data_IF_541197903312
#
_entry.id   IF_541197903312
#
_cell.length_a   1.000
_cell.length_b   1.000
_cell.length_c   1.000
_cell.angle_alpha   90.00
_cell.angle_beta   90.00
_cell.angle_gamma   90.00
#
_symmetry.space_group_name_H-M   'P 1'
#
loop_
_entity.id
_entity.type
_entity.pdbx_description
1 polymer ?
#
# COMPACT_ATOMS: atom_id res chain seq x y z
N UNK A 1 -12.16 -8.46 4.62
CA UNK A 1 -11.19 -7.40 4.10
C UNK A 1 -10.21 -7.41 5.31
N UNK A 2 -9.24 -7.91 4.64
CA UNK A 2 -7.65 -8.04 5.53
C UNK A 2 -7.34 -6.82 5.35
N UNK A 3 -6.94 -6.53 6.67
CA UNK A 3 -5.93 -4.81 6.88
C UNK A 3 -4.35 -6.08 6.94
N UNK A 4 -3.46 -4.91 7.27
CA UNK A 4 -2.23 -4.94 7.37
C UNK A 4 -1.98 -5.48 8.76
N UNK A 5 -2.52 -5.38 9.97
CA UNK A 5 -2.08 -5.80 10.90
C UNK A 5 -2.14 -7.76 11.13
N UNK A 6 -3.42 -7.76 10.61
CA UNK A 6 -4.10 -9.37 10.33
C UNK A 6 -2.93 -9.96 9.36
N UNK A 7 -2.36 -9.30 8.19
CA UNK A 7 -1.12 -9.79 7.08
C UNK A 7 -0.26 -9.81 7.89
N UNK A 8 0.33 -9.05 8.93
CA UNK A 8 1.17 -9.15 9.76
C UNK A 8 1.55 -10.38 10.76
N UNK A 9 0.23 -10.72 11.25
CA UNK A 9 -0.33 -11.87 11.72
C UNK A 9 0.16 -13.05 11.28
N UNK A 10 -0.41 -12.92 9.71
CA UNK A 10 -0.54 -14.31 9.49
C UNK A 10 0.92 -14.60 8.72
N UNK A 11 1.69 -13.31 8.32
CA UNK A 11 3.21 -13.53 7.48
C UNK A 11 3.88 -12.79 7.78
N UNK A 12 4.54 -12.78 9.23
CA UNK A 12 5.22 -11.76 10.17
C UNK A 12 6.26 -11.35 9.55
N UNK A 13 7.29 -12.64 8.94
CA UNK A 13 8.55 -12.38 7.80
C UNK A 13 8.54 -11.62 6.48
N UNK A 14 7.03 -12.17 6.17
CA UNK A 14 7.00 -11.50 4.85
C UNK A 14 6.16 -10.19 4.68
N UNK A 15 5.33 -9.88 6.24
CA UNK A 15 5.44 -8.41 6.42
C UNK A 15 6.23 -7.29 6.52
N UNK A 16 7.67 -7.68 6.97
CA UNK A 16 8.65 -7.52 7.73
C UNK A 16 9.55 -6.67 6.33
N UNK A 17 9.30 -7.70 5.75
CA UNK A 17 10.33 -7.68 4.19
C UNK A 17 9.48 -6.56 3.39
N UNK A 18 8.33 -6.54 3.01
CA UNK A 18 7.46 -5.70 2.46
C UNK A 18 7.24 -4.46 2.71
N UNK A 19 7.66 -4.06 4.50
CA UNK A 19 7.46 -3.27 5.31
C UNK A 19 8.88 -2.17 5.13
N UNK A 20 10.12 -2.70 4.67
CA UNK A 20 11.43 -2.64 4.63
C UNK A 20 11.64 -1.72 2.98
N UNK A 21 10.30 -2.38 2.24
CA UNK A 21 10.41 -1.94 0.70
C UNK A 21 9.84 -0.55 0.88
N UNK A 22 8.84 -0.58 1.32
CA UNK A 22 7.99 1.29 1.66
C UNK A 22 8.75 1.73 2.50
N UNK A 23 9.77 1.43 3.65
CA UNK A 23 10.21 2.00 4.35
C UNK A 23 11.53 2.96 3.63
N UNK A 24 12.02 1.92 2.68
CA UNK A 24 13.52 2.38 2.27
C UNK A 24 13.16 3.80 1.49
N UNK A 25 11.86 4.40 1.06
CA UNK A 25 11.91 5.57 0.08
C UNK A 25 10.45 6.09 0.44
N UNK A 26 10.54 7.41 0.37
CA UNK A 26 9.63 8.22 0.86
C UNK A 26 8.64 7.93 -0.37
N UNK A 27 9.00 7.68 -1.58
CA UNK A 27 8.47 8.18 -2.93
C UNK A 27 7.77 6.89 -3.52
N UNK A 28 6.46 6.53 -3.77
CA UNK A 28 5.91 5.31 -4.55
C UNK A 28 4.90 5.28 -5.27
N UNK A 29 4.35 4.80 -5.94
CA UNK A 29 3.71 4.76 -7.09
C UNK A 29 2.06 4.33 -6.66
N UNK A 30 1.23 4.75 -7.06
CA UNK A 30 0.10 4.58 -6.74
C UNK A 30 -1.35 4.44 -8.04
N UNK A 31 -1.59 3.19 -8.73
CA UNK A 31 -2.80 3.11 -9.50
C UNK A 31 -3.92 3.29 -9.17
N UNK A 32 -5.03 3.71 -9.77
CA UNK A 32 -5.89 4.14 -9.25
C UNK A 32 -7.01 3.97 -10.81
N UNK A 33 -8.08 3.93 -10.24
CA UNK A 33 -9.57 3.77 -11.45
C UNK A 33 -10.43 5.30 -12.04
N UNK A 34 -9.89 5.86 -13.10
CA UNK A 34 -10.42 6.91 -13.50
C UNK A 34 -12.29 6.56 -13.44
N UNK A 35 -13.06 7.61 -13.95
CA UNK A 35 -14.21 7.71 -14.18
C UNK A 35 -14.87 6.97 -15.05
N UNK A 36 -13.77 6.64 -16.39
CA UNK A 36 -14.53 6.24 -17.29
C UNK A 36 -13.53 4.56 -17.48
N UNK A 37 -13.18 4.21 -16.09
CA UNK A 37 -12.25 2.92 -15.82
C UNK A 37 -10.95 2.83 -16.02
N UNK A 38 -10.28 4.25 -16.86
CA UNK A 38 -8.97 3.82 -17.42
C UNK A 38 -7.81 3.98 -16.22
N UNK A 39 -6.44 3.26 -15.98
CA UNK A 39 -5.98 3.32 -15.26
C UNK A 39 -5.38 4.73 -14.75
N UNK A 40 -4.89 5.00 -13.41
CA UNK A 40 -4.02 6.75 -13.71
C UNK A 40 -3.52 6.42 -12.77
N UNK A 41 -1.67 6.03 -13.21
CA UNK A 41 -0.90 6.13 -12.14
C UNK A 41 -0.69 7.87 -11.47
N UNK A 42 0.19 7.89 -10.30
CA UNK A 42 0.43 8.93 -9.87
C UNK A 42 1.59 8.65 -8.57
N UNK A 43 2.43 9.88 -8.26
CA UNK A 43 3.40 9.83 -7.12
C UNK A 43 2.78 9.74 -6.10
N UNK A 44 2.77 8.66 -5.05
CA UNK A 44 2.20 8.85 -3.31
C UNK A 44 3.52 8.59 -2.43
N UNK A 45 3.17 8.76 -1.10
CA UNK A 45 3.44 8.81 0.22
C UNK A 45 3.06 7.61 1.24
N UNK A 46 3.33 6.82 1.90
CA UNK A 46 2.40 5.64 2.63
C UNK A 46 3.44 5.69 3.60
N UNK A 47 2.63 5.28 5.17
CA UNK A 47 2.78 4.68 6.30
C UNK A 47 2.15 4.35 7.10
N UNK A 48 2.98 3.52 7.93
CA UNK A 48 2.07 2.40 9.03
C UNK A 48 1.64 2.95 9.80
N UNK A 49 0.57 3.48 9.70
CA UNK A 49 -0.22 4.31 11.38
C UNK A 49 -0.66 3.37 11.98
N UNK A 50 -0.87 2.86 13.68
CA UNK A 50 -2.11 2.54 14.23
C UNK A 50 -2.24 0.75 13.55
N UNK A 51 -1.03 0.39 12.97
CA UNK A 51 -0.72 -1.28 12.41
C UNK A 51 -0.95 -1.40 10.98
N UNK A 52 -1.41 0.00 10.30
CA UNK A 52 -2.07 -0.15 9.17
C UNK A 52 -1.53 0.60 8.22
N UNK A 53 -1.56 0.02 6.82
CA UNK A 53 -0.72 0.97 6.12
C UNK A 53 -1.70 1.78 5.27
N UNK A 54 -1.31 3.33 5.65
CA UNK A 54 -2.01 4.31 5.15
C UNK A 54 -1.57 5.42 4.45
N UNK A 55 -2.22 6.26 3.79
CA UNK A 55 -1.75 7.45 2.91
C UNK A 55 -2.85 8.47 3.18
N UNK A 56 -1.68 9.11 2.89
CA UNK A 56 -2.80 11.12 3.11
C UNK A 56 -2.91 11.63 1.79
N UNK A 57 -3.51 12.09 1.40
CA UNK A 57 -3.46 13.20 0.09
C UNK A 57 -4.13 14.76 -0.02
N UNK A 58 -3.82 15.24 -0.91
CA UNK A 58 -4.42 16.74 -0.79
C UNK A 58 -5.94 16.60 -1.11
N UNK A 59 -6.66 17.76 -0.40
CA UNK A 59 -7.94 17.63 -1.27
C UNK A 59 -8.05 18.07 -2.60
N UNK A 60 -8.98 17.47 -3.12
CA UNK A 60 -8.68 17.63 -4.27
C UNK A 60 -8.17 16.77 -5.53
N UNK A 61 -6.92 16.48 -4.85
CA UNK A 61 -6.40 15.20 -5.87
C UNK A 61 -6.90 14.51 -6.80
N UNK A 62 -6.59 14.12 -7.77
CA UNK A 62 -7.39 13.60 -8.80
C UNK A 62 -7.37 11.96 -8.57
N UNK A 63 -6.06 11.37 -7.82
CA UNK A 63 -6.19 10.36 -7.41
C UNK A 63 -6.85 10.16 -5.98
N UNK A 64 -7.23 10.91 -5.18
CA UNK A 64 -8.72 10.80 -4.37
C UNK A 64 -9.57 10.98 -4.92
N UNK A 65 -9.96 11.96 -5.60
CA UNK A 65 -11.28 11.77 -6.09
C UNK A 65 -11.44 10.44 -7.04
N UNK A 66 -10.29 9.58 -7.72
CA UNK A 66 -10.54 8.79 -8.20
C UNK A 66 -10.65 7.76 -7.09
N UNK A 67 -10.09 7.31 -6.13
CA UNK A 67 -10.89 6.27 -4.85
C UNK A 67 -11.46 6.54 -4.41
N UNK A 68 -12.46 7.79 -4.14
CA UNK A 68 -13.46 7.99 -3.46
C UNK A 68 -14.66 7.02 -4.49
N UNK A 69 -14.47 7.37 -5.72
CA UNK A 69 -15.33 6.95 -6.78
C UNK A 69 -15.16 5.26 -6.37
N UNK A 70 -14.12 5.07 -6.76
CA UNK A 70 -13.62 3.52 -6.51
C UNK A 70 -12.41 3.25 -6.00
N UNK A 71 -12.49 2.41 -4.67
CA UNK A 71 -11.56 2.18 -3.71
C UNK A 71 -10.45 1.59 -4.67
N UNK A 72 -10.60 0.77 -5.44
CA UNK A 72 -9.28 -0.48 -5.94
C UNK A 72 -8.45 0.60 -6.82
N UNK A 73 -7.51 -0.14 -6.13
CA UNK A 73 -6.34 0.58 -6.32
C UNK A 73 -4.94 -0.72 -6.35
N UNK A 74 -3.77 -0.35 -6.39
CA UNK A 74 -2.65 -0.66 -6.31
C UNK A 74 -1.40 0.46 -6.41
N UNK A 75 -0.69 -0.08 -5.11
CA UNK A 75 0.41 0.62 -4.57
C UNK A 75 1.53 -0.65 -5.65
N UNK A 76 2.82 -0.05 -5.52
CA UNK A 76 4.06 -0.21 -6.23
C UNK A 76 5.05 0.38 -5.24
N UNK A 77 5.44 -0.05 -4.62
CA UNK A 77 6.76 0.13 -3.81
C UNK A 77 7.92 1.00 -4.49
N UNK A 78 8.88 1.72 -4.03
CA UNK A 78 9.76 2.53 -4.83
C UNK A 78 10.43 1.73 -5.71
N UNK A 79 10.23 2.10 -7.51
CA UNK A 79 11.10 0.86 -8.22
C UNK A 79 12.42 1.22 -8.08
N UNK A 80 12.64 0.55 -7.40
CA UNK A 80 14.89 1.00 -7.39
C UNK A 80 15.68 -0.06 -7.80
N UNK A 81 16.52 -0.17 -7.32
CA UNK A 81 17.36 -1.59 -7.46
C UNK A 81 17.33 -2.48 -6.65
N UNK A 82 17.20 -4.10 -6.99
CA UNK A 82 16.38 -5.22 -6.19
C UNK A 82 17.24 -5.34 -5.12
N UNK A 83 17.92 -4.25 -4.27
CA UNK A 83 18.26 -4.88 -3.30
C UNK A 83 17.59 -5.12 -2.01
N UNK A 84 16.23 -4.53 -1.48
CA UNK A 84 14.94 -5.26 -0.46
C UNK A 84 14.44 -5.92 -1.56
N UNK A 85 13.86 -5.65 -3.13
CA UNK A 85 13.32 -6.01 -4.06
C UNK A 85 12.22 -5.78 -4.32
N UNK A 86 11.25 -6.11 -5.09
CA UNK A 86 10.19 -4.79 -5.72
C UNK A 86 8.84 -5.60 -5.57
N UNK A 87 8.07 -4.79 -4.33
CA UNK A 87 7.03 -4.81 -4.07
C UNK A 87 5.59 -4.19 -4.08
N UNK A 88 4.12 -4.91 -4.59
CA UNK A 88 2.95 -4.16 -5.04
C UNK A 88 1.88 -4.83 -3.94
N UNK A 89 1.03 -3.93 -3.37
CA UNK A 89 0.41 -4.15 -3.05
C UNK A 89 -1.12 -4.04 -3.92
N UNK A 90 -1.92 -4.86 -4.20
CA UNK A 90 -3.59 -4.61 -4.64
C UNK A 90 -4.54 -4.92 -3.50
N UNK A 91 -5.53 -3.77 -3.69
CA UNK A 91 -6.39 -3.90 -2.94
C UNK A 91 -7.71 -2.94 -2.69
N UNK A 92 -7.98 -2.17 -1.53
CA UNK A 92 -8.65 -1.02 -1.73
C UNK A 92 -8.44 -0.07 -0.57
N UNK A 93 -8.02 1.01 -1.34
CA UNK A 93 -8.02 2.68 -0.14
C UNK A 93 -9.21 3.09 0.14
N UNK A 94 -9.39 2.74 1.18
CA UNK A 94 -10.74 3.00 1.37
C UNK A 94 -10.71 4.18 2.33
N UNK A 95 -11.54 5.78 2.47
CA UNK A 95 -11.33 6.87 2.82
C UNK A 95 -11.43 6.95 4.47
N UNK A 96 -11.17 7.38 5.08
CA UNK A 96 -11.12 7.10 6.78
C UNK A 96 -12.12 8.31 6.85
N UNK A 97 -12.96 8.20 7.63
CA UNK A 97 -13.84 9.22 8.12
C UNK A 97 -13.42 10.22 9.33
N UNK A 98 -14.14 11.45 9.12
CA UNK A 98 -13.79 12.08 10.58
C UNK A 98 -13.99 11.46 12.03
N UNK A 99 -12.83 11.35 12.75
CA UNK A 99 -13.21 10.59 13.65
C UNK A 99 -11.71 10.37 14.80
N UNK A 100 -11.81 9.78 15.83
CA UNK A 100 -10.34 9.90 16.20
C UNK A 100 -8.91 9.07 15.72
N UNK A 101 -9.19 7.80 14.38
CA UNK A 101 -8.10 7.90 13.68
C UNK A 101 -8.07 8.81 12.49
N UNK A 102 -8.63 9.33 12.37
CA UNK A 102 -7.98 10.26 11.03
C UNK A 102 -6.96 11.91 12.15
N UNK A 103 -8.09 11.90 13.29
CA UNK A 103 -7.18 13.26 14.33
C UNK A 103 -5.66 12.38 14.71
N UNK A 104 -5.82 11.24 15.48
CA UNK A 104 -4.40 10.50 15.50
C UNK A 104 -3.29 10.98 14.46
N UNK A 105 -3.53 10.23 13.14
CA UNK A 105 -2.82 10.53 11.61
C UNK A 105 -2.57 11.96 11.76
N UNK A 106 -3.45 12.80 12.09
CA UNK A 106 -3.17 14.47 11.80
C UNK A 106 -2.48 14.79 12.48
N UNK A 107 -2.49 14.77 13.86
CA UNK A 107 -1.62 14.64 14.91
C UNK A 107 0.02 14.42 14.42
N UNK A 108 0.44 13.25 13.88
CA UNK A 108 1.38 12.47 13.89
C UNK A 108 2.19 13.35 12.29
N UNK A 109 1.34 13.82 11.80
CA UNK A 109 2.00 14.22 10.20
C UNK A 109 2.06 16.12 10.58
N UNK A 110 1.64 15.99 11.54
CA UNK A 110 1.50 17.84 11.94
C UNK A 110 0.41 18.49 11.55
N UNK A 111 -0.49 18.06 10.60
CA UNK A 111 -1.42 18.87 9.93
C UNK A 111 -2.86 18.70 10.19
N UNK A 112 -3.74 19.78 9.88
CA UNK A 112 -5.07 19.99 10.48
C UNK A 112 -6.10 19.04 10.00
N UNK A 113 -7.16 18.01 10.91
CA UNK A 113 -7.97 17.22 11.01
C UNK A 113 -8.65 17.55 9.40
N UNK A 114 -9.34 17.09 8.52
CA UNK A 114 -10.08 17.55 7.57
C UNK A 114 -9.43 18.47 6.55
N UNK A 115 -8.48 18.66 6.31
CA UNK A 115 -7.89 19.43 5.48
C UNK A 115 -7.02 18.67 4.70
N UNK A 116 -7.16 17.46 4.38
CA UNK A 116 -6.73 16.44 3.83
C UNK A 116 -7.38 15.32 3.64
N UNK A 117 -7.16 14.12 2.58
CA UNK A 117 -8.05 13.06 2.76
C UNK A 117 -6.94 11.90 3.21
N UNK A 118 -7.34 10.84 4.20
CA UNK A 118 -6.35 9.74 4.87
C UNK A 118 -7.14 8.71 4.29
N UNK A 119 -6.91 7.40 3.69
CA UNK A 119 -6.74 6.67 3.31
C UNK A 119 -5.97 5.33 4.12
N UNK A 120 -6.78 3.98 4.46
CA UNK A 120 -6.76 2.82 4.72
C UNK A 120 -6.46 2.04 4.02
N UNK A 121 -5.42 1.13 3.78
CA UNK A 121 -5.47 0.14 2.99
C UNK A 121 -6.26 -1.18 3.60
N UNK A 122 -7.05 -2.01 2.43
CA UNK A 122 -7.54 -3.34 2.75
C UNK A 122 -7.18 -4.08 1.64
N UNK A 123 -6.29 -5.25 1.78
CA UNK A 123 -5.36 -6.05 1.15
C UNK A 123 -5.65 -7.29 0.36
N UNK A 124 -5.46 -6.77 -0.60
CA UNK A 124 -6.58 -8.34 -1.75
C UNK A 124 -5.04 -9.19 -1.93
N UNK A 125 -4.08 -8.40 -2.01
CA UNK A 125 -2.50 -9.32 -2.45
C UNK A 125 -1.39 -8.58 -2.27
N UNK A 126 -0.30 -9.29 -2.15
CA UNK A 126 1.05 -8.73 -1.81
C UNK A 126 1.45 -9.67 -2.68
N UNK A 127 2.69 -8.71 -3.91
CA UNK A 127 3.55 -9.72 -4.66
C UNK A 127 5.00 -9.02 -3.61
N UNK A 128 5.93 -9.88 -3.59
CA UNK A 128 7.55 -9.63 -3.35
C UNK A 128 8.17 -10.28 -4.27
N UNK A 129 9.07 -9.48 -5.50
CA UNK A 129 9.95 -10.23 -6.06
C UNK A 129 11.07 -9.63 -5.22
N UNK A 130 12.30 -10.89 -5.73
CA UNK A 130 13.47 -10.83 -5.59
C UNK A 130 14.40 -11.43 -6.14
N UNK A 131 15.85 -11.70 -5.45
CA UNK A 131 16.48 -12.58 -6.21
C UNK A 131 17.22 -12.95 -5.27
N UNK A 132 17.10 -14.21 -5.98
CA UNK A 132 17.96 -15.50 -4.59
C UNK A 132 18.50 -16.46 -5.61
N UNK A 133 19.75 -16.74 -5.30
CA UNK A 133 20.76 -17.89 -5.89
C UNK A 133 20.64 -17.71 -7.25
N UNK A 134 20.93 -15.95 -7.91
CA UNK A 134 20.41 -15.60 -9.48
C UNK A 134 19.46 -16.04 -9.65
N UNK A 135 18.68 -16.44 -9.12
CA UNK A 135 17.06 -16.68 -9.99
C UNK A 135 16.11 -15.82 -9.32
N UNK A 136 14.83 -15.87 -10.18
CA UNK A 136 13.78 -14.54 -9.15
C UNK A 136 12.85 -15.48 -8.82
N UNK A 137 12.97 -15.02 -7.20
CA UNK A 137 12.28 -14.76 -6.34
C UNK A 137 10.56 -14.78 -6.45
N UNK A 138 9.91 -14.80 -6.85
CA UNK A 138 8.19 -13.85 -6.51
C UNK A 138 7.46 -14.88 -5.45
N UNK A 139 7.05 -14.10 -4.45
CA UNK A 139 6.52 -14.46 -3.25
C UNK A 139 5.01 -13.20 -3.49
N UNK A 140 3.88 -14.37 -3.42
CA UNK A 140 2.63 -13.52 -3.44
C UNK A 140 1.75 -14.43 -2.30
N UNK A 141 1.33 -13.64 -1.56
CA UNK A 141 0.42 -13.43 -0.32
C UNK A 141 -1.17 -13.23 -0.68
N UNK A 142 -1.88 -14.52 -0.52
CA UNK A 142 -3.44 -13.77 -0.43
C UNK A 142 -4.19 -13.89 1.04
N UNK A 143 -5.33 -13.21 1.52
CA UNK A 143 -6.07 -13.54 2.68
C UNK A 143 -6.39 -14.96 2.24
N UNK A 144 -6.47 -15.26 3.27
CA UNK A 144 -6.88 -17.07 3.53
C UNK A 144 -5.92 -18.08 2.97
N UNK A 145 -5.49 -17.80 1.76
CA UNK A 145 -4.14 -18.67 0.93
C UNK A 145 -3.03 -18.49 1.67
N UNK A 146 -3.09 -17.39 2.29
CA UNK A 146 -1.03 -17.51 2.63
C UNK A 146 -0.38 -17.40 1.53
N UNK A 147 0.86 -17.31 1.61
CA UNK A 147 2.03 -17.05 0.62
C UNK A 147 2.34 -18.35 -0.48
N UNK A 148 2.40 -17.63 -1.52
CA UNK A 148 2.96 -19.07 -2.44
C UNK A 148 4.18 -18.24 -3.11
N UNK A 149 4.96 -19.65 -3.64
CA UNK A 149 6.63 -18.67 -3.99
C UNK A 149 6.65 -19.74 -5.39
N UNK A 150 6.83 -18.76 -6.28
CA UNK A 150 7.63 -19.06 -7.64
C UNK A 150 8.86 -18.53 -8.15
N UNK A 151 9.46 -19.41 -8.39
CA UNK A 151 10.99 -19.24 -8.80
C UNK A 151 11.31 -19.13 -10.77
N UNK A 152 11.76 -18.08 -11.17
CA UNK A 152 12.09 -18.03 -12.78
C UNK A 152 13.39 -17.83 -12.58
N UNK A 153 13.78 -18.78 -13.48
CA UNK A 153 15.41 -18.85 -14.30
C UNK A 153 15.27 -17.33 -15.48
#
# INVERSE_FOLDING_TARGET
MTDWQQFETEAPEFAAAVRRCFEAHRHHVLATLRGDGSPRVSGTEVQFHAGNLTMGSMPRALKALDLRRDSRAALHAHPCEMTEGDVKVAGRAVEVPDGEELRGYAAEIQHEPGTFHMFRWELHEITHTSVVDDQLLIRTWHPGAGITDHHRS
#
